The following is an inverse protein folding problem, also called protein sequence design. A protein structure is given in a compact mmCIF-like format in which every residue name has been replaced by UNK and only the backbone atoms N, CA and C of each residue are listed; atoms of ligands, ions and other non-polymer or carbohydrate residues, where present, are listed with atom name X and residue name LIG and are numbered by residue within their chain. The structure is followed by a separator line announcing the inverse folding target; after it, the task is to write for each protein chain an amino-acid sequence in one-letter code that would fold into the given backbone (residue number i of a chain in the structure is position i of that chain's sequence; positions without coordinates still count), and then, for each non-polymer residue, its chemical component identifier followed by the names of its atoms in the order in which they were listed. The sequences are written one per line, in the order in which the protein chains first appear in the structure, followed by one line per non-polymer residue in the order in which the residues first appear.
data_IF_864780038490
#
_entry.id   IF_864780038490
#
_cell.length_a   1.000
_cell.length_b   1.000
_cell.length_c   1.000
_cell.angle_alpha   90.00
_cell.angle_beta   90.00
_cell.angle_gamma   90.00
#
_symmetry.space_group_name_H-M   'P 1'
#
loop_
_entity.id
_entity.type
_entity.pdbx_description
1 polymer ?
#
# COMPACT_ATOMS: atom_id res chain seq x y z
N UNK A 1 -13.09 4.23 -8.46
CA UNK A 1 -13.83 5.30 -7.40
C UNK A 1 -13.73 6.53 -8.43
N UNK A 2 -14.93 7.60 -7.98
CA UNK A 2 -14.55 8.89 -9.18
C UNK A 2 -14.00 9.61 -8.95
N UNK A 3 -13.07 10.37 -10.03
CA UNK A 3 -11.74 11.49 -9.93
C UNK A 3 -12.69 12.89 -9.02
N UNK A 4 -13.39 12.79 -9.12
CA UNK A 4 -14.06 13.94 -8.40
C UNK A 4 -13.98 13.16 -6.52
N UNK A 5 -14.29 12.03 -6.23
CA UNK A 5 -13.69 11.77 -4.90
C UNK A 5 -12.27 11.52 -4.99
N UNK A 6 -12.02 10.75 -5.91
CA UNK A 6 -10.34 11.05 -5.45
C UNK A 6 -9.44 12.81 -5.40
N UNK A 7 -9.98 13.57 -5.97
CA UNK A 7 -9.31 14.88 -5.95
C UNK A 7 -10.32 15.72 -4.90
N UNK A 8 -11.21 15.49 -4.02
CA UNK A 8 -11.58 15.52 -2.84
C UNK A 8 -10.97 16.50 -1.97
N UNK A 9 -11.11 17.12 -0.58
CA UNK A 9 -10.53 17.41 0.60
C UNK A 9 -11.01 16.09 1.38
N UNK A 10 -9.38 16.21 2.02
CA UNK A 10 -9.69 14.72 2.97
C UNK A 10 -10.79 14.72 3.86
N UNK A 11 -10.97 15.44 4.21
CA UNK A 11 -12.18 15.34 5.31
C UNK A 11 -13.26 14.35 4.38
N UNK A 12 -13.26 14.74 3.56
CA UNK A 12 -14.58 14.23 2.19
C UNK A 12 -14.20 12.95 1.64
N UNK A 13 -12.82 12.83 1.40
CA UNK A 13 -12.41 11.38 1.06
C UNK A 13 -12.77 10.36 2.44
N UNK A 14 -12.56 10.83 3.69
CA UNK A 14 -12.75 10.04 4.63
C UNK A 14 -14.16 9.72 4.71
N UNK A 15 -14.83 10.79 4.77
CA UNK A 15 -16.75 9.95 4.84
C UNK A 15 -16.84 9.43 3.51
N UNK A 16 -16.12 9.29 2.74
CA UNK A 16 -16.35 8.07 1.04
C UNK A 16 -15.28 6.98 2.00
N UNK A 17 -14.46 6.33 2.89
CA UNK A 17 -13.71 5.45 3.23
C UNK A 17 -14.66 4.74 4.23
N UNK A 18 -15.38 6.17 5.27
CA UNK A 18 -15.96 5.37 5.97
C UNK A 18 -17.53 4.82 5.74
N UNK A 19 -18.01 5.43 4.92
CA UNK A 19 -19.00 4.79 4.25
C UNK A 19 -19.22 3.56 3.57
N UNK A 20 -17.80 3.20 2.60
CA UNK A 20 -17.62 2.11 2.24
C UNK A 20 -16.98 1.21 3.36
N UNK A 21 -16.43 1.17 4.17
CA UNK A 21 -16.29 0.53 5.69
C UNK A 21 -18.00 -0.28 5.91
N UNK A 22 -18.64 0.74 5.81
CA UNK A 22 -19.82 -0.02 6.47
C UNK A 22 -20.84 -0.73 5.16
N UNK A 23 -20.09 -0.64 4.03
CA UNK A 23 -20.96 -2.00 2.97
C UNK A 23 -20.29 -2.97 3.21
N UNK A 24 -18.83 -2.80 2.29
CA UNK A 24 -18.14 -3.79 1.58
C UNK A 24 -16.69 -3.66 3.06
N UNK A 25 -16.79 -3.15 4.28
CA UNK A 25 -15.33 -3.57 5.46
C UNK A 25 -16.02 -3.93 6.28
N UNK A 26 -15.38 -4.25 7.34
CA UNK A 26 -15.43 -4.38 8.69
C UNK A 26 -14.08 -3.84 9.57
N UNK A 27 -14.44 -4.08 11.03
CA UNK A 27 -13.73 -3.01 11.80
C UNK A 27 -13.02 -4.59 12.46
N UNK A 28 -11.96 -4.39 13.14
CA UNK A 28 -11.66 -5.62 13.66
C UNK A 28 -10.50 -5.11 15.02
N UNK A 29 -11.09 -5.26 15.94
CA UNK A 29 -10.05 -4.70 17.64
C UNK A 29 -8.94 -5.94 17.39
N UNK A 30 -8.05 -5.49 17.78
CA UNK A 30 -6.53 -6.56 18.45
C UNK A 30 -6.68 -5.99 19.32
N UNK A 31 -6.36 -7.05 20.43
CA UNK A 31 -5.98 -6.90 21.83
C UNK A 31 -4.71 -7.74 21.57
N UNK A 32 -3.44 -6.72 21.99
CA UNK A 32 -2.30 -7.05 22.17
C UNK A 32 -1.68 -7.31 23.69
N UNK A 33 -0.74 -8.18 23.86
CA UNK A 33 -0.75 -8.90 24.90
C UNK A 33 -0.08 -7.46 26.38
N UNK A 34 0.02 -6.17 25.59
CA UNK A 34 0.54 -4.89 26.70
C UNK A 34 -0.50 -3.83 26.92
N UNK A 35 -2.13 -4.37 26.76
CA UNK A 35 -3.27 -4.04 26.90
C UNK A 35 -3.79 -2.67 25.97
N UNK A 36 -3.06 -2.75 24.67
CA UNK A 36 -3.33 -1.58 23.79
C UNK A 36 -4.57 -1.85 22.96
N UNK A 37 -5.51 -1.44 23.31
CA UNK A 37 -6.79 -1.70 22.03
C UNK A 37 -6.81 -1.28 21.02
N UNK A 38 -6.28 -1.23 19.76
CA UNK A 38 -6.53 -1.22 18.67
C UNK A 38 -7.57 -1.40 17.73
N UNK A 39 -7.91 -0.30 16.96
CA UNK A 39 -8.90 -1.03 16.14
C UNK A 39 -8.71 -0.78 14.56
N UNK A 40 -8.43 -1.99 13.89
CA UNK A 40 -8.48 -1.95 12.69
C UNK A 40 -9.23 -1.35 11.45
N UNK A 41 -9.51 -1.05 10.35
CA UNK A 41 -10.66 -0.79 9.30
C UNK A 41 -9.71 -1.58 8.58
N UNK A 42 -10.62 -2.53 7.79
CA UNK A 42 -10.44 -3.26 6.30
C UNK A 42 -11.27 -3.33 5.39
N UNK A 43 -10.86 -3.10 4.50
CA UNK A 43 -12.24 -2.82 3.51
C UNK A 43 -11.47 -3.86 2.17
N UNK A 44 -12.93 -4.33 1.74
CA UNK A 44 -12.95 -5.40 0.93
C UNK A 44 -13.29 -5.47 -0.06
N UNK A 45 -12.48 -5.96 -1.60
CA UNK A 45 -13.46 -5.78 -2.97
C UNK A 45 -12.99 -6.86 -3.83
N UNK A 46 -13.85 -7.26 -5.09
CA UNK A 46 -12.97 -8.19 -5.87
C UNK A 46 -12.27 -7.60 -6.91
N UNK A 47 -12.70 -6.18 -6.89
CA UNK A 47 -12.07 -5.24 -8.36
C UNK A 47 -10.96 -4.81 -7.85
N UNK A 48 -9.65 -5.05 -8.58
CA UNK A 48 -8.70 -4.82 -8.23
C UNK A 48 -7.84 -3.14 -8.39
N UNK A 49 -8.81 -2.81 -9.15
CA UNK A 49 -8.80 -1.30 -9.27
C UNK A 49 -9.40 -0.51 -8.57
N UNK A 50 -10.47 -1.10 -7.84
CA UNK A 50 -11.18 -0.40 -6.46
C UNK A 50 -10.25 -0.69 -5.41
N UNK A 51 -10.11 -1.54 -4.79
CA UNK A 51 -8.41 -1.97 -4.47
C UNK A 51 -7.35 -0.85 -4.49
N UNK A 52 -7.13 -0.58 -6.21
CA UNK A 52 -5.71 0.45 -5.90
C UNK A 52 -6.38 2.03 -5.31
N UNK A 53 -7.71 2.16 -6.02
CA UNK A 53 -8.12 3.17 -5.44
C UNK A 53 -8.07 3.57 -4.11
N UNK A 54 -9.02 2.49 -3.07
CA UNK A 54 -8.81 2.82 -1.66
C UNK A 54 -7.40 2.89 -1.24
N UNK A 55 -6.92 2.41 -1.51
CA UNK A 55 -5.58 2.69 -0.90
C UNK A 55 -5.02 3.99 -1.27
N UNK A 56 -5.03 4.09 -2.36
CA UNK A 56 -4.93 5.96 -2.96
C UNK A 56 -5.48 6.75 -1.89
N UNK A 57 -6.56 7.01 -1.86
CA UNK A 57 -7.52 7.73 -0.47
C UNK A 57 -7.32 7.06 0.66
N UNK A 58 -6.57 6.31 1.30
CA UNK A 58 -5.68 5.77 2.78
C UNK A 58 -4.28 6.82 2.39
N UNK A 59 -3.85 6.75 1.75
CA UNK A 59 -3.10 7.70 1.78
C UNK A 59 -3.20 9.42 1.41
N UNK A 60 -4.22 9.59 0.82
CA UNK A 60 -4.75 10.90 0.58
C UNK A 60 -5.28 11.81 2.24
N UNK A 61 -5.75 10.74 3.36
CA UNK A 61 -6.13 11.26 4.47
C UNK A 61 -5.29 10.71 5.60
N UNK A 62 -3.24 10.66 5.28
CA UNK A 62 -2.74 10.58 5.66
C UNK A 62 -2.13 9.23 6.58
N UNK A 63 -2.86 8.46 6.08
CA UNK A 63 -2.71 6.78 6.24
C UNK A 63 -1.91 5.81 5.40
N UNK A 64 -1.33 5.04 6.29
CA UNK A 64 -0.77 4.00 5.28
C UNK A 64 -1.76 2.46 5.16
N UNK A 65 -1.95 2.44 3.41
CA UNK A 65 -2.24 1.15 3.05
C UNK A 65 -1.89 -0.16 3.08
N UNK A 66 -2.44 -1.26 3.78
CA UNK A 66 -1.36 -2.33 3.65
C UNK A 66 -2.68 -3.71 2.63
N UNK A 67 -1.92 -4.25 1.70
CA UNK A 67 -2.45 -5.09 0.82
C UNK A 67 -2.69 -6.32 0.73
N UNK A 68 -3.93 -7.53 0.98
CA UNK A 68 -3.43 -8.38 1.34
C UNK A 68 -4.43 -9.27 -0.06
N UNK A 69 -3.86 -10.43 -0.70
CA UNK A 69 -4.69 -11.21 -1.61
C UNK A 69 -5.52 -12.27 -0.58
N UNK A 70 -6.90 -11.76 -0.12
CA UNK A 70 -7.56 -12.44 1.17
C UNK A 70 -7.80 -14.07 0.37
N UNK A 71 -8.24 -14.13 -0.76
CA UNK A 71 -8.65 -14.95 -1.67
C UNK A 71 -8.36 -15.28 -2.86
N UNK A 72 -8.19 -16.02 -3.14
CA UNK A 72 -7.68 -16.23 -4.95
C UNK A 72 -8.98 -16.86 -5.51
N UNK A 73 -9.10 -16.31 -6.85
CA UNK A 73 -10.00 -16.99 -8.24
C UNK A 73 -9.64 -18.74 -7.83
N UNK A 74 -10.60 -19.52 -7.53
CA UNK A 74 -11.11 -21.33 -7.67
C UNK A 74 -10.68 -21.49 -6.54
N UNK A 75 -10.43 -20.52 -5.62
CA UNK A 75 -10.41 -21.63 -4.11
C UNK A 75 -11.98 -21.92 -3.68
N UNK A 76 -11.79 -23.13 -2.86
CA UNK A 76 -12.62 -23.43 -1.95
C UNK A 76 -12.95 -23.20 -0.70
N UNK A 77 -13.92 -22.46 -0.81
CA UNK A 77 -14.69 -22.32 1.01
C UNK A 77 -15.67 -22.66 1.34
N UNK A 78 -15.11 -23.22 2.40
CA UNK A 78 -16.48 -23.66 3.53
C UNK A 78 -17.32 -22.68 4.38
N UNK A 79 -18.25 -23.10 4.35
CA UNK A 79 -18.78 -21.90 5.69
C UNK A 79 -20.06 -22.88 6.50
N UNK A 80 -20.59 -23.02 7.36
CA UNK A 80 -21.38 -23.42 7.90
C UNK A 80 -22.59 -23.75 7.09
N UNK A 81 -23.16 -22.99 6.42
CA UNK A 81 -24.01 -23.60 5.07
C UNK A 81 -23.64 -23.91 3.87
N UNK A 82 -22.60 -24.47 3.66
CA UNK A 82 -22.11 -25.37 2.76
C UNK A 82 -20.97 -24.51 2.04
N UNK A 83 -20.43 -25.40 1.03
CA UNK A 83 -18.99 -25.32 0.24
C UNK A 83 -19.15 -24.62 -1.29
N UNK A 84 -18.19 -23.20 -1.08
CA UNK A 84 -18.82 -22.88 -2.33
C UNK A 84 -17.28 -22.34 -3.40
N UNK A 85 -16.91 -22.64 -4.68
CA UNK A 85 -15.84 -21.92 -5.10
C UNK A 85 -15.68 -20.50 -5.22
N UNK A 86 -14.71 -19.70 -4.93
CA UNK A 86 -14.45 -18.19 -5.96
C UNK A 86 -14.58 -18.00 -7.18
N UNK A 87 -15.27 -16.70 -7.45
CA UNK A 87 -15.51 -16.92 -9.10
C UNK A 87 -13.95 -15.97 -9.03
N UNK A 88 -13.64 -15.03 -8.39
CA UNK A 88 -12.52 -14.13 -8.42
C UNK A 88 -12.32 -13.78 -7.46
N UNK A 89 -10.88 -12.99 -7.45
CA UNK A 89 -9.55 -12.41 -6.41
C UNK A 89 -10.76 -11.68 -5.58
N UNK A 90 -10.27 -12.18 -3.92
CA UNK A 90 -10.69 -10.95 -3.49
C UNK A 90 -9.18 -10.03 -2.51
N UNK A 91 -9.22 -8.91 -2.64
CA UNK A 91 -8.42 -7.90 -1.93
C UNK A 91 -9.38 -7.35 -0.85
N UNK A 92 -8.24 -7.19 0.09
CA UNK A 92 -8.50 -6.65 1.01
C UNK A 92 -7.08 -6.01 1.31
N UNK A 93 -7.72 -4.10 1.99
CA UNK A 93 -6.70 -3.41 1.85
C UNK A 93 -6.87 -2.79 3.63
N UNK A 94 -6.14 -2.96 4.95
CA UNK A 94 -5.93 -2.51 5.84
C UNK A 94 -5.73 -1.21 5.62
N UNK A 95 -6.06 -0.15 6.74
CA UNK A 95 -5.82 1.06 7.22
C UNK A 95 -5.00 0.74 8.65
N UNK A 96 -3.30 1.13 8.14
CA UNK A 96 -2.52 0.84 9.43
C UNK A 96 -2.22 1.83 9.59
N UNK A 97 -2.33 1.98 11.32
CA UNK A 97 -2.01 3.05 12.09
C UNK A 97 -0.55 4.15 11.78
N UNK A 98 0.34 3.30 11.97
CA UNK A 98 1.43 3.77 11.75
C UNK A 98 1.63 4.18 10.10
N UNK A 99 2.52 5.27 9.79
CA UNK A 99 2.90 5.64 8.50
C UNK A 99 4.05 5.08 7.99
N UNK A 100 4.89 4.64 8.75
CA UNK A 100 6.16 4.09 8.39
C UNK A 100 5.86 2.23 8.27
N UNK A 101 7.17 1.96 7.54
CA UNK A 101 7.33 0.38 7.42
C UNK A 101 8.19 0.27 8.21
N UNK A 102 8.53 -1.06 9.27
CA UNK A 102 9.19 -1.67 9.92
C UNK A 102 10.58 -1.94 8.76
N UNK A 103 11.76 -1.75 9.16
CA UNK A 103 12.81 -2.69 8.01
C UNK A 103 13.22 -3.83 9.30
N UNK A 104 13.05 -3.71 10.03
CA UNK A 104 13.60 -5.07 11.00
C UNK A 104 13.72 -6.29 10.56
N UNK A 105 13.02 -7.14 9.27
CA UNK A 105 12.79 -8.04 8.84
C UNK A 105 12.77 -7.84 7.01
N UNK A 106 13.36 -7.07 6.90
CA UNK A 106 13.93 -6.65 5.48
C UNK A 106 15.01 -7.43 5.25
N UNK A 107 14.73 -8.25 4.11
CA UNK A 107 16.01 -9.11 2.98
C UNK A 107 16.42 -8.50 2.45
N UNK A 108 18.02 -8.02 2.21
CA UNK A 108 18.65 -7.66 0.81
C UNK A 108 19.12 -8.62 0.39
N UNK A 109 18.90 -8.41 -1.17
CA UNK A 109 19.98 -9.60 -2.24
C UNK A 109 20.36 -9.12 -2.84
N UNK A 110 21.63 -8.79 -3.22
CA UNK A 110 22.37 -8.48 -4.33
C UNK A 110 22.52 -9.70 -5.45
N UNK A 111 21.77 -8.52 -6.26
CA UNK A 111 21.49 -8.99 -7.81
C UNK A 111 22.51 -8.01 -8.92
N UNK A 112 23.08 -9.11 -9.70
CA UNK A 112 23.48 -8.38 -10.90
C UNK A 112 22.42 -7.65 -12.24
N UNK A 113 22.67 -6.58 -12.13
CA UNK A 113 21.61 -5.57 -13.14
C UNK A 113 22.53 -5.29 -14.05
N UNK A 114 22.26 -5.42 -15.30
CA UNK A 114 22.62 -5.28 -16.48
C UNK A 114 21.17 -4.49 -17.28
N UNK A 115 21.51 -3.24 -16.97
CA UNK A 115 20.06 -2.05 -17.61
C UNK A 115 19.95 -0.82 -17.14
N UNK A 116 19.01 -0.08 -17.71
CA UNK A 116 19.31 1.77 -17.16
C UNK A 116 19.13 1.40 -16.12
N UNK A 117 18.98 2.09 -14.93
CA UNK A 117 18.53 2.62 -13.95
C UNK A 117 18.47 4.02 -14.15
N UNK A 118 16.40 4.44 -13.51
CA UNK A 118 15.70 5.49 -13.89
C UNK A 118 15.78 6.40 -12.26
N UNK A 119 16.19 7.43 -12.23
CA UNK A 119 15.75 8.52 -11.08
C UNK A 119 15.55 9.60 -11.31
N UNK A 120 14.08 9.89 -10.63
CA UNK A 120 12.93 11.00 -10.77
C UNK A 120 13.40 12.15 -10.20
N UNK A 121 14.16 13.01 -10.63
CA UNK A 121 14.34 14.27 -9.61
C UNK A 121 13.04 15.18 -9.45
N UNK A 122 12.96 15.29 -8.15
CA UNK A 122 11.72 16.04 -7.23
C UNK A 122 12.58 17.54 -7.02
N UNK A 123 11.99 18.41 -7.33
CA UNK A 123 12.44 19.60 -6.98
C UNK A 123 12.46 20.32 -5.16
N UNK A 124 11.55 19.98 -4.86
CA UNK A 124 10.62 20.50 -3.75
C UNK A 124 11.29 19.33 -2.50
N UNK A 125 10.47 18.39 -2.39
CA UNK A 125 10.80 17.48 -0.89
C UNK A 125 11.71 16.19 -1.04
N UNK A 126 12.02 16.03 -2.02
CA UNK A 126 13.11 14.82 -2.51
C UNK A 126 12.19 13.44 -2.40
N UNK A 127 10.84 13.43 -1.83
CA UNK A 127 9.99 12.32 -2.10
C UNK A 127 8.71 11.85 -2.90
N UNK A 128 8.71 10.78 -2.97
CA UNK A 128 7.67 10.36 -3.90
C UNK A 128 6.84 9.17 -3.57
N UNK A 129 5.58 9.14 -4.27
CA UNK A 129 4.92 7.86 -3.65
C UNK A 129 5.22 6.68 -5.13
N UNK A 130 5.48 5.79 -4.24
CA UNK A 130 5.57 4.35 -5.22
C UNK A 130 4.66 3.41 -5.15
N UNK A 131 4.57 2.39 -5.87
CA UNK A 131 3.67 1.43 -6.01
C UNK A 131 3.99 0.63 -6.24
N UNK A 132 4.62 -0.52 -6.10
CA UNK A 132 5.12 -2.24 -6.73
C UNK A 132 4.05 -3.26 -6.01
N UNK A 133 3.48 -4.22 -6.37
CA UNK A 133 2.84 -5.10 -6.15
C UNK A 133 1.27 -4.77 -5.50
N UNK A 134 0.88 -3.41 -5.79
CA UNK A 134 -0.52 -3.12 -4.70
C UNK A 134 -0.33 -1.94 -3.87
N UNK A 135 1.20 -2.54 -3.14
CA UNK A 135 1.44 -1.61 -1.90
C UNK A 135 1.81 -0.12 -2.74
N UNK A 136 1.66 0.70 -1.36
CA UNK A 136 1.58 2.11 -1.73
C UNK A 136 3.21 2.48 -0.51
N UNK A 137 3.79 3.20 -1.10
CA UNK A 137 4.70 3.94 -0.47
C UNK A 137 5.03 5.04 -0.50
N UNK A 138 5.88 6.10 0.10
CA UNK A 138 6.61 7.08 0.26
C UNK A 138 8.36 6.90 0.03
N UNK A 139 8.25 6.96 -0.48
CA UNK A 139 10.44 6.93 -0.74
C UNK A 139 11.03 8.52 -0.85
N UNK A 140 11.94 8.35 0.31
CA UNK A 140 13.01 9.61 -0.58
C UNK A 140 13.57 9.30 -1.82
N UNK A 141 13.57 10.37 -2.43
CA UNK A 141 14.45 10.39 -3.91
C UNK A 141 16.07 10.67 -3.28
N UNK A 142 17.00 10.28 -3.76
CA UNK A 142 18.18 10.06 -2.98
C UNK A 142 18.91 11.55 -3.62
N UNK A 143 19.47 12.31 -2.58
CA UNK A 143 20.34 13.11 -2.84
C UNK A 143 21.47 12.77 -3.04
N UNK A 144 21.88 12.40 -3.96
CA UNK A 144 23.31 12.01 -4.38
C UNK A 144 24.01 13.23 -5.43
N UNK A 145 24.79 13.93 -4.49
CA UNK A 145 25.66 14.39 -4.81
C UNK A 145 26.55 13.46 -5.40
N UNK A 146 26.46 13.13 -6.81
CA UNK A 146 27.79 12.69 -7.12
C UNK A 146 29.13 13.36 -6.77
N UNK A 147 29.82 13.06 -5.63
CA UNK A 147 31.52 13.08 -6.10
C UNK A 147 32.22 12.52 -6.33
N UNK A 148 32.44 13.08 -7.51
CA UNK A 148 33.67 12.38 -8.39
C UNK A 148 34.38 11.35 -7.75
N UNK A 149 34.33 10.65 -7.72
CA UNK A 149 35.49 9.35 -7.47
C UNK A 149 36.40 9.41 -7.69
N UNK A 150 37.74 9.99 -6.82
CA UNK A 150 39.03 10.75 -7.21
C UNK A 150 40.19 9.81 -7.97
N UNK A 151 39.63 8.51 -7.56
CA UNK A 151 40.47 6.61 -7.94
C UNK A 151 39.89 6.36 -9.42
N UNK A 152 39.15 7.06 -10.17
CA UNK A 152 38.35 6.77 -11.31
C UNK A 152 38.92 7.49 -12.56
N UNK A 153 40.41 7.74 -12.30
CA UNK A 153 41.17 7.93 -13.56
C UNK A 153 40.47 6.85 -15.00
N UNK A 154 39.60 8.08 -16.10
CA UNK A 154 39.23 7.81 -17.06
C UNK A 154 40.46 7.26 -18.02
N UNK A 155 40.97 6.30 -17.84
CA UNK A 155 41.38 5.24 -18.95
C UNK A 155 41.13 5.89 -20.64
N UNK A 156 41.59 6.84 -21.30
CA UNK A 156 41.65 7.53 -22.48
C UNK A 156 41.58 6.52 -23.86
#
# INVERSE_FOLDING_TARGET
VPDNIKQAKPHLIRKFLDAYLIGDGYTRNRNNDYNFESTEKIYSTSSKKMADDIGELIIKVGKRPSYNLAKNKGKEVTHKNGTYTTNHNQWSIRECSHQFLSMQNATSEIVDHNGKVYCVELKKYHTLLTRRNGQVLWNGNCKHTLLPRPDLELEN
#
